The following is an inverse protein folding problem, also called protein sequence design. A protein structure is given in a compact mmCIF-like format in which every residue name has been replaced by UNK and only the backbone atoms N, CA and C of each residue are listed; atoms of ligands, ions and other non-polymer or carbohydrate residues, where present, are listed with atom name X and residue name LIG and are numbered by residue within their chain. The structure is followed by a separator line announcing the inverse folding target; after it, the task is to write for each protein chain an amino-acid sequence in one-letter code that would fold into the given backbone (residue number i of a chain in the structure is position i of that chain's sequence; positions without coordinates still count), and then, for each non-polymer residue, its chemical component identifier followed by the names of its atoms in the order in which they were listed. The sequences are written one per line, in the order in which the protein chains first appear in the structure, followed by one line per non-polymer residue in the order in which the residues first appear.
data_IF_874951604775
#
_entry.id   IF_874951604775
#
_cell.length_a   1.000
_cell.length_b   1.000
_cell.length_c   1.000
_cell.angle_alpha   90.00
_cell.angle_beta   90.00
_cell.angle_gamma   90.00
#
_symmetry.space_group_name_H-M   'P 1'
#
loop_
_entity.id
_entity.type
_entity.pdbx_description
1 polymer ?
#
# COMPACT_ATOMS: atom_id res chain seq x y z
N UNK A 1 6.45 13.93 -22.83
CA UNK A 1 6.46 12.87 -23.39
C UNK A 1 6.07 11.52 -22.48
N UNK A 2 4.96 11.18 -23.11
CA UNK A 2 3.67 10.41 -21.97
C UNK A 2 4.69 9.02 -21.86
N UNK A 3 4.58 8.35 -20.89
CA UNK A 3 5.14 7.02 -20.68
C UNK A 3 4.26 6.05 -20.80
N UNK A 4 4.36 5.12 -21.48
CA UNK A 4 3.55 4.36 -22.04
C UNK A 4 3.87 3.11 -20.91
N UNK A 5 2.03 2.99 -20.15
CA UNK A 5 2.32 2.41 -19.34
C UNK A 5 1.29 0.85 -20.22
N UNK A 6 2.19 -0.14 -20.20
CA UNK A 6 1.78 -1.39 -20.51
C UNK A 6 2.83 -2.12 -20.57
N UNK A 7 2.53 -2.84 -19.26
CA UNK A 7 3.27 -4.07 -19.28
C UNK A 7 2.79 -4.77 -17.96
N UNK A 8 2.07 -6.05 -18.42
CA UNK A 8 1.08 -7.03 -17.61
C UNK A 8 2.40 -7.85 -17.17
N UNK A 9 3.19 -7.61 -16.22
CA UNK A 9 4.10 -8.39 -15.78
C UNK A 9 3.24 -10.17 -15.02
N UNK A 10 3.33 -10.56 -15.84
CA UNK A 10 2.96 -11.62 -16.06
C UNK A 10 4.55 -12.69 -16.11
N UNK A 11 4.91 -12.66 -14.53
CA UNK A 11 6.02 -13.65 -14.34
C UNK A 11 5.91 -14.78 -13.63
N UNK A 12 6.18 -16.23 -13.66
CA UNK A 12 6.30 -16.87 -12.94
C UNK A 12 7.59 -17.18 -11.84
N UNK A 13 7.29 -17.39 -10.47
CA UNK A 13 7.77 -17.79 -9.52
C UNK A 13 7.16 -17.06 -7.99
N UNK A 14 6.24 -17.86 -7.84
CA UNK A 14 5.05 -17.08 -6.55
C UNK A 14 5.89 -16.12 -6.17
N UNK A 15 5.45 -14.86 -7.40
CA UNK A 15 5.71 -13.27 -7.26
C UNK A 15 5.15 -12.86 -6.91
N UNK A 16 5.53 -12.45 -5.57
CA UNK A 16 4.51 -11.29 -4.85
C UNK A 16 4.00 -9.99 -5.56
N UNK A 17 2.79 -10.64 -5.76
CA UNK A 17 1.76 -9.97 -6.59
C UNK A 17 1.28 -8.55 -6.00
N UNK A 18 1.74 -7.69 -6.48
CA UNK A 18 1.19 -6.45 -6.25
C UNK A 18 -0.32 -6.14 -6.43
N UNK A 19 -1.68 -7.00 -7.62
CA UNK A 19 -2.70 -6.81 -6.68
C UNK A 19 -3.29 -7.76 -5.03
N UNK A 20 -2.31 -8.75 -5.45
CA UNK A 20 -2.65 -9.29 -4.54
C UNK A 20 -2.51 -8.33 -2.65
N UNK A 21 -1.37 -8.28 -2.75
CA UNK A 21 -1.14 -6.69 -1.97
C UNK A 21 -1.94 -5.39 -1.74
N UNK A 22 -2.53 -5.18 -3.39
CA UNK A 22 -3.56 -4.11 -3.25
C UNK A 22 -5.10 -4.63 -2.40
N UNK A 23 -5.39 -5.79 -3.01
CA UNK A 23 -6.84 -6.65 -1.94
C UNK A 23 -6.25 -6.37 -0.60
N UNK A 24 -5.19 -6.96 0.43
CA UNK A 24 -4.99 -7.17 1.17
C UNK A 24 -5.16 -5.55 2.05
N UNK A 25 -4.35 -4.84 1.48
CA UNK A 25 -4.50 -2.98 1.80
C UNK A 25 -5.94 -2.67 1.99
N UNK A 26 -7.01 -3.12 0.72
CA UNK A 26 -8.46 -2.67 0.76
C UNK A 26 -8.90 -3.42 1.60
N UNK A 27 -8.46 -4.22 2.18
CA UNK A 27 -9.25 -5.41 3.04
C UNK A 27 -9.25 -5.03 4.42
N UNK A 28 -8.31 -4.37 4.50
CA UNK A 28 -7.66 -3.87 5.75
C UNK A 28 -8.43 -2.22 6.40
N UNK A 29 -8.65 -1.40 5.35
CA UNK A 29 -9.14 -0.26 5.26
C UNK A 29 -10.54 -0.29 5.19
N UNK A 30 -11.27 -1.31 4.73
CA UNK A 30 -12.82 -1.78 5.16
C UNK A 30 -12.77 -1.67 6.51
N UNK A 31 -12.18 -2.14 7.36
CA UNK A 31 -12.84 -2.72 8.88
C UNK A 31 -11.98 -1.52 9.85
N UNK A 32 -10.46 -0.27 9.22
CA UNK A 32 -10.31 0.38 9.96
C UNK A 32 -10.36 1.80 9.30
N UNK A 33 -10.54 3.36 9.68
CA UNK A 33 -10.45 4.33 9.13
C UNK A 33 -9.26 4.62 8.61
N UNK A 34 -8.04 4.63 9.51
CA UNK A 34 -6.93 4.43 8.92
C UNK A 34 -5.91 3.34 9.17
N UNK A 35 -4.95 3.59 8.44
CA UNK A 35 -3.91 2.24 7.98
C UNK A 35 -2.44 2.77 8.02
N UNK A 36 -1.75 2.61 9.32
CA UNK A 36 -0.13 2.95 9.20
C UNK A 36 0.57 2.28 8.24
N UNK A 37 1.42 2.74 7.20
CA UNK A 37 2.10 1.89 6.04
C UNK A 37 3.28 0.51 6.38
N UNK A 38 3.52 1.01 7.74
CA UNK A 38 4.47 -0.04 8.84
C UNK A 38 3.47 -1.48 8.94
N UNK A 39 2.51 -1.08 9.56
CA UNK A 39 1.54 -2.16 9.85
C UNK A 39 1.30 -3.68 8.76
N UNK A 40 1.57 -3.18 7.72
CA UNK A 40 1.17 -3.72 6.46
C UNK A 40 2.68 -5.49 6.34
N UNK A 41 3.67 -5.07 7.45
CA UNK A 41 4.64 -5.61 7.22
C UNK A 41 5.48 -5.43 8.77
N UNK A 42 4.92 -5.15 9.57
CA UNK A 42 5.20 -5.20 11.32
C UNK A 42 6.12 -6.41 11.79
N UNK A 43 6.04 -7.28 11.13
CA UNK A 43 5.95 -8.80 11.58
C UNK A 43 7.79 -8.93 10.74
N UNK A 44 8.09 -8.34 9.80
CA UNK A 44 9.18 -8.76 8.92
C UNK A 44 10.01 -7.60 9.69
N UNK A 45 10.01 -6.66 10.46
CA UNK A 45 10.63 -5.79 10.81
C UNK A 45 11.32 -6.13 11.54
N UNK A 46 11.36 -6.97 12.29
CA UNK A 46 12.06 -7.90 13.50
C UNK A 46 12.66 -8.78 13.20
N UNK A 47 13.02 -9.37 11.84
CA UNK A 47 13.90 -9.43 11.40
C UNK A 47 14.20 -9.64 10.27
N UNK A 48 15.18 -8.55 9.78
CA UNK A 48 15.55 -7.84 8.29
C UNK A 48 16.12 -8.50 7.82
N UNK A 49 15.48 -8.81 7.00
CA UNK A 49 16.63 -9.77 5.73
C UNK A 49 16.35 -8.96 4.29
N UNK A 50 16.76 -9.53 3.16
CA UNK A 50 16.72 -9.47 1.95
C UNK A 50 14.92 -9.58 1.00
N UNK A 51 14.57 -10.86 1.96
CA UNK A 51 12.95 -10.87 1.36
C UNK A 51 11.97 -9.52 1.99
N UNK A 52 12.56 -9.38 3.55
CA UNK A 52 11.55 -8.08 4.26
C UNK A 52 11.43 -7.03 3.56
N UNK A 53 13.06 -6.66 2.36
CA UNK A 53 12.75 -5.44 1.99
C UNK A 53 12.11 -5.36 1.19
N UNK A 54 11.75 -6.72 -0.26
CA UNK A 54 11.30 -6.81 -1.20
C UNK A 54 9.78 -7.49 -0.93
N UNK A 55 9.42 -7.35 0.36
CA UNK A 55 7.88 -7.25 0.98
C UNK A 55 6.96 -5.58 1.56
N UNK A 56 8.37 -5.47 1.57
CA UNK A 56 8.34 -3.59 1.87
C UNK A 56 8.10 -2.92 0.44
N UNK A 57 8.79 -3.07 -0.26
CA UNK A 57 9.02 -2.66 -1.58
C UNK A 57 7.71 -2.68 -2.39
N UNK A 58 7.24 -4.04 -2.45
CA UNK A 58 5.39 -4.38 -2.96
C UNK A 58 4.73 -3.75 -2.24
N UNK A 59 4.49 -4.08 -0.92
CA UNK A 59 3.40 -2.99 -0.15
C UNK A 59 3.13 -1.39 -0.81
N UNK A 60 4.64 -0.98 -0.83
CA UNK A 60 4.55 0.20 -1.50
C UNK A 60 4.32 0.79 -2.60
N UNK A 61 4.97 -0.16 -3.71
CA UNK A 61 4.39 -0.07 -4.80
C UNK A 61 2.96 -0.65 -5.03
N UNK A 62 2.29 -1.50 -4.63
CA UNK A 62 0.48 -1.62 -4.20
C UNK A 62 -0.19 -0.35 -4.01
N UNK A 63 0.73 0.27 -2.82
CA UNK A 63 -0.31 1.69 -2.38
C UNK A 63 -0.07 3.02 -3.38
N UNK A 64 1.02 2.61 -4.08
CA UNK A 64 0.78 3.86 -4.87
C UNK A 64 0.30 3.42 -5.86
N UNK A 65 0.18 2.00 -6.43
CA UNK A 65 -0.74 2.19 -7.56
C UNK A 65 -2.72 2.04 -7.03
N UNK A 66 -2.55 2.10 -5.70
CA UNK A 66 -4.09 1.90 -5.19
C UNK A 66 -4.43 3.85 -5.26
N UNK A 67 -3.76 3.98 -4.72
CA UNK A 67 -3.84 5.74 -4.85
C UNK A 67 -3.75 6.51 -6.30
N UNK A 68 -2.80 5.91 -7.41
CA UNK A 68 -3.29 6.13 -8.66
C UNK A 68 -4.54 6.18 -9.00
N UNK A 69 -5.04 5.06 -9.09
CA UNK A 69 -6.50 4.90 -9.08
C UNK A 69 -7.56 5.50 -7.92
N UNK A 70 -6.94 6.42 -7.08
CA UNK A 70 -7.90 6.84 -6.57
C UNK A 70 -8.77 6.33 -5.47
N UNK A 71 -8.59 5.00 -4.95
CA UNK A 71 -9.56 3.86 -4.09
C UNK A 71 -8.66 4.33 -2.63
N UNK A 72 -7.64 5.16 -2.64
CA UNK A 72 -6.46 5.21 -1.08
C UNK A 72 -6.16 6.92 -1.33
N UNK A 73 -6.41 7.55 -0.18
CA UNK A 73 -5.69 8.71 -0.10
C UNK A 73 -4.14 8.60 0.80
N UNK A 74 -3.33 8.95 0.78
CA UNK A 74 -1.99 8.48 1.21
C UNK A 74 -1.91 10.15 2.10
N UNK A 75 -1.16 10.24 3.11
CA UNK A 75 -1.02 11.14 4.49
C UNK A 75 0.42 11.21 4.60
N UNK A 76 1.32 11.96 5.05
CA UNK A 76 2.68 11.77 5.46
C UNK A 76 2.98 13.85 5.61
N UNK A 77 2.52 13.70 7.15
CA UNK A 77 3.21 15.17 7.37
C UNK A 77 4.59 16.04 7.35
N UNK A 78 5.75 15.04 7.59
CA UNK A 78 7.20 15.50 7.00
C UNK A 78 8.12 14.45 6.19
N UNK A 79 8.99 14.31 5.87
CA UNK A 79 9.73 13.21 5.15
C UNK A 79 10.36 12.75 6.21
N UNK A 80 10.51 11.11 5.96
CA UNK A 80 10.49 9.81 6.98
C UNK A 80 9.59 9.82 8.24
N UNK A 81 8.22 10.73 8.09
CA UNK A 81 7.62 10.37 9.34
C UNK A 81 6.48 9.08 8.83
N UNK A 82 5.78 8.58 9.54
CA UNK A 82 4.55 7.56 8.92
C UNK A 82 3.92 7.79 8.42
N UNK A 83 4.06 6.64 7.28
CA UNK A 83 2.80 7.17 6.37
C UNK A 83 1.18 6.62 6.67
N UNK A 84 0.37 7.59 6.35
CA UNK A 84 -0.95 7.00 6.69
C UNK A 84 -1.96 6.54 5.51
N UNK A 85 -2.79 5.48 5.74
CA UNK A 85 -3.92 5.35 4.36
C UNK A 85 -5.19 5.34 5.15
N UNK A 86 -5.92 5.55 3.98
CA UNK A 86 -7.27 5.54 4.32
C UNK A 86 -7.87 5.35 2.92
N UNK A 87 -9.33 5.30 2.90
CA UNK A 87 -10.05 5.03 1.60
C UNK A 87 -10.41 6.21 1.43
N UNK A 88 -10.09 6.29 -0.21
CA UNK A 88 -10.47 8.03 -0.55
C UNK A 88 -12.04 7.98 -0.68
N UNK A 89 -12.77 7.21 -0.88
CA UNK A 89 -14.45 7.49 -0.84
C UNK A 89 -15.13 7.17 0.35
N UNK A 90 -14.65 7.00 1.26
CA UNK A 90 -14.57 7.24 2.89
C UNK A 90 -14.88 8.47 3.30
N UNK A 91 -15.95 9.56 3.79
CA UNK A 91 -16.13 11.19 3.97
C UNK A 91 -15.62 10.61 5.17
N UNK A 92 -14.63 11.37 5.80
CA UNK A 92 -14.15 11.81 7.21
C UNK A 92 -15.28 11.96 8.29
N UNK A 93 -15.83 10.86 9.68
CA UNK A 93 -17.07 11.53 10.28
C UNK A 93 -16.52 12.89 10.51
N UNK A 94 -17.67 13.26 10.13
CA UNK A 94 -17.93 14.24 11.14
C UNK A 94 -18.46 14.18 12.31
N UNK A 95 -17.80 14.45 13.17
CA UNK A 95 -18.40 14.84 14.42
C UNK A 95 -19.52 15.26 15.38
N UNK A 96 -20.64 15.36 15.47
CA UNK A 96 -21.32 15.71 15.91
C UNK A 96 -21.54 16.74 16.79
#
# INVERSE_FOLDING_TARGET
RRAKLHQSHTITREQLSVRDHMSQILRRLSTTEFLEFNQLFNELLQQPTADATAVVVVHFLAMLELAKEALIAISQAKPYDPIYLRLAYRQPAVPA
#
